data_IF_649634095491
#
_entry.id   IF_649634095491
#
_cell.length_a   1.000
_cell.length_b   1.000
_cell.length_c   1.000
_cell.angle_alpha   90.00
_cell.angle_beta   90.00
_cell.angle_gamma   90.00
#
_symmetry.space_group_name_H-M   'P 1'
#
loop_
_entity.id
_entity.type
_entity.pdbx_description
1 polymer ?
#
# COMPACT_ATOMS: atom_id res chain seq x y z
N UNK A 1 27.45 -6.49 -4.74
CA UNK A 1 26.46 -7.39 -3.11
C UNK A 1 25.56 -7.36 -3.75
N UNK A 2 24.92 -8.93 -4.42
CA UNK A 2 23.38 -9.18 -4.78
C UNK A 2 22.71 -8.63 -3.76
N UNK A 3 21.99 -8.20 -3.75
CA UNK A 3 20.31 -7.80 -3.27
C UNK A 3 19.46 -8.94 -3.12
N UNK A 4 18.71 -8.98 -1.80
CA UNK A 4 18.64 -10.13 -1.22
C UNK A 4 16.96 -10.01 -1.63
N UNK A 5 16.47 -11.80 -2.33
CA UNK A 5 15.57 -11.83 -2.55
C UNK A 5 14.40 -10.87 -1.78
N UNK A 6 13.06 -10.64 -2.26
CA UNK A 6 12.53 -9.54 -1.45
C UNK A 6 10.88 -10.50 -1.37
N UNK A 7 10.60 -10.37 -0.27
CA UNK A 7 8.88 -11.09 -0.11
C UNK A 7 7.90 -9.65 -0.32
N UNK A 8 6.57 -10.30 -0.37
CA UNK A 8 5.63 -8.94 -0.43
C UNK A 8 4.67 -10.09 -0.03
N UNK A 9 3.92 -9.66 1.38
CA UNK A 9 2.59 -10.79 1.78
C UNK A 9 1.53 -9.96 1.53
N UNK A 10 0.09 -10.69 0.97
CA UNK A 10 -0.81 -9.98 0.67
C UNK A 10 -1.97 -11.28 0.65
N UNK A 11 -2.96 -11.45 1.22
CA UNK A 11 -4.16 -12.46 1.37
C UNK A 11 -4.70 -12.75 0.41
N UNK A 12 -4.60 -14.17 0.38
CA UNK A 12 -5.48 -14.77 -1.13
C UNK A 12 -6.69 -14.45 -1.63
N UNK A 13 -6.52 -14.23 -2.77
CA UNK A 13 -7.93 -13.86 -3.17
C UNK A 13 -7.92 -11.90 -3.12
N UNK A 14 -6.78 -11.22 -2.55
CA UNK A 14 -6.22 -9.91 -3.13
C UNK A 14 -6.02 -9.80 -4.44
N UNK A 15 -6.54 -8.53 -5.18
CA UNK A 15 -6.46 -8.39 -6.62
C UNK A 15 -4.66 -8.51 -7.02
N UNK A 16 -5.07 -9.31 -8.51
CA UNK A 16 -3.66 -9.19 -9.51
C UNK A 16 -3.07 -8.09 -9.16
N UNK A 17 -3.64 -6.73 -9.38
CA UNK A 17 -2.61 -5.84 -9.65
C UNK A 17 -1.15 -5.52 -8.99
N UNK A 18 -1.45 -6.00 -7.71
CA UNK A 18 -0.20 -6.10 -6.62
C UNK A 18 0.95 -7.65 -7.23
N UNK A 19 0.30 -8.50 -7.69
CA UNK A 19 1.86 -9.33 -8.62
C UNK A 19 2.11 -9.08 -9.71
N UNK A 20 1.19 -7.99 -10.29
CA UNK A 20 1.46 -7.46 -11.86
C UNK A 20 2.65 -6.12 -11.74
N UNK A 21 2.40 -5.02 -10.58
CA UNK A 21 3.06 -4.52 -10.26
C UNK A 21 4.76 -4.61 -10.15
N UNK A 22 4.83 -5.55 -9.40
CA UNK A 22 5.99 -6.02 -8.65
C UNK A 22 6.54 -7.16 -9.87
N UNK A 23 5.59 -7.77 -10.96
CA UNK A 23 6.94 -8.18 -12.28
C UNK A 23 6.87 -6.94 -12.86
N UNK A 24 6.14 -6.13 -13.72
CA UNK A 24 6.85 -4.62 -13.94
C UNK A 24 8.17 -4.05 -13.22
N UNK A 25 7.95 -3.78 -12.09
CA UNK A 25 9.23 -3.49 -10.80
C UNK A 25 10.58 -4.25 -11.26
N UNK A 26 10.14 -5.59 -11.99
CA UNK A 26 11.18 -5.95 -11.76
C UNK A 26 11.83 -7.05 -10.48
N UNK A 27 10.84 -7.33 -9.82
CA UNK A 27 10.88 -8.36 -8.89
C UNK A 27 10.48 -9.66 -9.34
N UNK A 28 9.52 -9.67 -10.19
CA UNK A 28 8.60 -11.06 -10.48
C UNK A 28 8.03 -10.94 -9.11
N UNK A 29 7.00 -12.18 -9.96
CA UNK A 29 5.45 -12.71 -9.24
C UNK A 29 5.78 -13.36 -8.13
N UNK A 30 6.54 -14.21 -8.06
CA UNK A 30 7.31 -15.46 -7.30
C UNK A 30 7.44 -14.65 -5.77
N UNK A 31 7.67 -13.31 -5.97
CA UNK A 31 7.97 -12.63 -4.81
C UNK A 31 6.74 -12.35 -3.55
N UNK A 32 5.56 -12.88 -4.66
CA UNK A 32 4.32 -12.70 -3.57
C UNK A 32 4.24 -13.95 -2.61
N UNK A 33 3.93 -13.47 -1.37
CA UNK A 33 3.81 -14.65 -0.95
C UNK A 33 1.78 -14.56 -0.01
N UNK A 34 1.36 -15.12 -0.79
CA UNK A 34 0.02 -15.34 -0.37
C UNK A 34 -0.41 -15.73 0.89
N UNK A 35 -0.92 -15.19 1.87
CA UNK A 35 -1.28 -15.76 2.93
C UNK A 35 -2.65 -16.65 3.09
N UNK A 36 -3.09 -16.94 4.12
CA UNK A 36 -5.11 -17.54 4.23
C UNK A 36 -5.38 -16.55 4.81
N UNK A 37 -6.56 -17.12 4.09
CA UNK A 37 -7.97 -15.55 5.36
C UNK A 37 -8.58 -16.48 6.60
N UNK A 38 -9.16 -15.91 6.94
CA UNK A 38 -9.90 -16.36 7.97
C UNK A 38 -10.89 -16.56 7.46
N UNK A 39 -12.22 -16.90 9.14
CA UNK A 39 -13.74 -17.04 8.32
C UNK A 39 -14.53 -15.70 8.15
N UNK A 40 -13.86 -14.87 8.01
CA UNK A 40 -13.88 -13.44 8.35
C UNK A 40 -13.57 -12.65 6.48
N UNK A 41 -12.75 -13.69 5.82
CA UNK A 41 -12.33 -13.43 4.71
C UNK A 41 -10.97 -12.48 4.81
N UNK A 42 -10.79 -11.86 6.09
CA UNK A 42 -9.70 -11.46 6.39
C UNK A 42 -8.35 -12.40 6.15
N UNK A 43 -6.87 -11.57 6.22
CA UNK A 43 -5.66 -11.95 6.47
C UNK A 43 -5.68 -12.81 7.77
N UNK A 44 -4.97 -13.49 7.84
CA UNK A 44 -4.86 -14.43 8.82
C UNK A 44 -3.23 -14.37 9.53
N UNK A 45 -3.48 -13.63 10.78
CA UNK A 45 -2.75 -12.47 11.29
C UNK A 45 -1.37 -13.69 11.75
N UNK A 46 -2.03 -14.94 12.60
CA UNK A 46 -0.93 -15.84 12.67
C UNK A 46 -0.53 -16.41 11.30
N UNK A 47 -0.61 -16.53 10.17
CA UNK A 47 -0.18 -17.54 9.39
C UNK A 47 1.05 -16.21 8.80
N UNK A 48 0.76 -14.93 8.98
CA UNK A 48 1.31 -14.20 8.29
C UNK A 48 2.56 -13.48 9.21
N UNK A 49 2.31 -13.50 10.46
CA UNK A 49 3.44 -14.06 11.48
C UNK A 49 4.67 -14.99 11.40
N UNK A 50 3.79 -15.88 11.34
CA UNK A 50 4.49 -17.18 10.58
C UNK A 50 5.52 -17.34 9.45
N UNK A 51 4.63 -16.62 8.55
CA UNK A 51 5.47 -16.53 7.02
C UNK A 51 6.71 -15.33 6.81
N UNK A 52 6.76 -14.35 7.96
CA UNK A 52 7.91 -13.66 8.05
C UNK A 52 8.64 -14.31 8.90
N UNK A 53 8.33 -15.13 9.78
CA UNK A 53 9.70 -15.85 10.94
C UNK A 53 10.41 -16.43 9.57
N UNK A 54 9.47 -17.27 9.04
CA UNK A 54 9.80 -18.02 7.97
C UNK A 54 10.93 -18.05 7.02
N UNK A 55 10.71 -16.38 6.21
CA UNK A 55 11.86 -16.15 5.27
C UNK A 55 12.73 -15.69 5.63
N UNK A 56 12.46 -14.80 6.75
CA UNK A 56 13.79 -14.65 7.50
C UNK A 56 15.12 -15.45 7.79
N UNK A 57 14.28 -16.54 8.34
CA UNK A 57 15.18 -17.28 8.73
C UNK A 57 15.86 -18.28 7.18
N UNK A 58 15.35 -18.11 6.03
CA UNK A 58 15.62 -18.79 4.58
C UNK A 58 16.15 -17.44 4.14
N UNK A 59 16.75 -16.62 4.59
CA UNK A 59 17.66 -15.39 4.13
C UNK A 59 16.67 -14.41 3.10
N UNK A 60 15.27 -14.34 3.15
CA UNK A 60 14.73 -13.94 2.48
C UNK A 60 14.26 -12.52 3.39
N UNK A 61 14.54 -11.26 2.74
CA UNK A 61 14.00 -9.88 3.15
C UNK A 61 12.48 -9.37 2.66
N UNK A 62 11.62 -9.60 4.10
CA UNK A 62 10.55 -9.04 4.03
C UNK A 62 10.53 -7.71 3.52
N UNK A 63 9.52 -7.12 2.49
CA UNK A 63 9.38 -5.25 2.10
C UNK A 63 8.39 -5.24 2.45
N UNK A 64 7.25 -5.90 1.87
CA UNK A 64 5.65 -5.65 2.64
C UNK A 64 5.08 -6.09 2.64
N UNK A 65 3.94 -5.83 3.39
CA UNK A 65 2.69 -6.01 3.77
C UNK A 65 1.46 -5.21 3.14
N UNK A 66 0.79 -6.33 2.39
CA UNK A 66 -0.28 -5.68 1.58
C UNK A 66 -1.89 -6.06 1.99
N UNK A 67 -2.07 -4.76 2.46
CA UNK A 67 -3.73 -5.20 3.59
C UNK A 67 -4.95 -4.47 2.23
N UNK A 68 -5.99 -5.13 2.44
CA UNK A 68 -7.04 -4.66 1.96
C UNK A 68 -8.45 -4.17 2.36
N UNK A 69 -8.33 -3.01 2.08
CA UNK A 69 -9.92 -2.53 2.34
C UNK A 69 -11.13 -2.78 0.85
N UNK A 70 -12.07 -3.41 1.35
CA UNK A 70 -13.01 -3.44 0.64
C UNK A 70 -12.74 -5.02 -1.27
N UNK A 71 -12.28 -5.88 -0.24
CA UNK A 71 -11.77 -7.39 -1.53
C UNK A 71 -12.98 -6.94 -2.52
N UNK A 72 -12.49 -7.89 -3.70
CA UNK A 72 -13.42 -7.63 -4.98
C UNK A 72 -14.07 -8.34 -4.84
N UNK A 73 -13.67 -9.45 -4.45
CA UNK A 73 -14.99 -10.98 -4.92
C UNK A 73 -15.86 -11.04 -3.36
N UNK A 74 -15.42 -9.90 -1.93
CA UNK A 74 -16.58 -10.14 -0.73
C UNK A 74 -16.69 -9.32 -0.26
N UNK A 75 -15.66 -7.93 -0.36
CA UNK A 75 -16.13 -7.07 0.48
C UNK A 75 -15.32 -6.85 1.52
N UNK A 76 -14.64 -7.50 2.07
CA UNK A 76 -13.79 -7.87 3.32
C UNK A 76 -12.58 -6.86 3.64
N UNK A 77 -12.63 -6.25 4.85
CA UNK A 77 -11.71 -5.32 5.02
C UNK A 77 -10.87 -6.03 6.06
N UNK A 78 -9.44 -6.02 5.82
CA UNK A 78 -8.38 -6.86 6.48
C UNK A 78 -8.09 -5.96 8.12
N UNK A 79 -7.97 -6.52 9.19
CA UNK A 79 -7.46 -5.85 10.18
C UNK A 79 -6.22 -4.56 10.31
N UNK A 80 -6.68 -3.48 9.99
CA UNK A 80 -5.69 -2.77 9.59
C UNK A 80 -4.49 -2.15 11.02
N UNK A 81 -5.13 -2.32 11.99
CA UNK A 81 -4.18 -2.24 13.61
C UNK A 81 -3.49 -3.35 13.85
N UNK A 82 -3.89 -3.98 13.72
CA UNK A 82 -2.99 -5.53 13.99
C UNK A 82 -1.97 -5.64 12.72
N UNK A 83 -2.40 -5.23 11.66
CA UNK A 83 -1.46 -5.13 10.17
C UNK A 83 -0.24 -4.41 10.44
N UNK A 84 -0.61 -3.02 10.95
CA UNK A 84 0.23 -2.10 11.60
C UNK A 84 1.09 -2.22 13.08
N UNK A 85 0.28 -2.50 13.56
CA UNK A 85 1.12 -3.32 14.56
C UNK A 85 2.58 -4.35 14.46
N UNK A 86 2.13 -5.33 13.37
CA UNK A 86 2.85 -6.42 13.09
C UNK A 86 4.19 -5.27 12.22
N UNK A 87 3.78 -4.63 10.94
CA UNK A 87 4.37 -3.93 10.50
C UNK A 87 5.72 -3.00 10.78
N UNK A 88 5.33 -2.44 11.84
CA UNK A 88 6.00 -1.47 12.44
C UNK A 88 6.71 -2.09 13.48
N UNK A 89 6.57 -3.90 14.43
CA UNK A 89 7.09 -4.34 15.32
C UNK A 89 8.61 -5.17 14.07
N UNK A 90 7.76 -5.50 13.04
CA UNK A 90 9.01 -6.23 11.95
C UNK A 90 9.54 -5.31 10.94
N UNK A 91 9.37 -3.80 11.04
CA UNK A 91 10.21 -2.57 10.03
C UNK A 91 9.61 -2.94 8.82
N UNK A 92 8.20 -3.25 8.37
CA UNK A 92 8.05 -3.47 7.01
C UNK A 92 7.18 -2.62 6.66
N UNK A 93 7.22 -2.34 5.64
CA UNK A 93 5.70 -1.20 5.08
C UNK A 93 4.93 -1.84 4.80
N UNK A 94 3.75 -0.96 5.36
CA UNK A 94 2.56 -1.19 5.39
C UNK A 94 1.74 -0.55 4.03
N UNK A 95 1.21 -1.52 2.78
CA UNK A 95 0.37 -0.99 1.90
C UNK A 95 -1.22 -1.56 2.32
N UNK A 96 -1.66 -0.13 1.53
CA UNK A 96 -3.27 -0.63 1.63
C UNK A 96 -3.96 -0.50 0.22
N UNK A 97 -4.32 -1.78 -0.07
CA UNK A 97 -5.03 -1.16 -1.12
C UNK A 97 -7.02 -1.16 -1.14
N UNK A 98 -6.68 -0.07 -0.85
CA UNK A 98 -8.20 0.42 -0.67
C UNK A 98 -9.18 1.34 -1.61
N UNK A 99 -8.66 0.46 -3.05
CA UNK A 99 -9.43 1.03 -4.55
C UNK A 99 -10.98 0.99 -4.36
N UNK A 100 -11.46 0.22 -3.67
CA UNK A 100 -12.97 -0.02 -3.27
C UNK A 100 -13.32 0.83 -2.01
N UNK A 101 -12.80 0.09 -1.11
CA UNK A 101 -13.35 0.37 0.71
C UNK A 101 -12.52 1.64 1.44
N UNK A 102 -11.93 2.33 0.37
CA UNK A 102 -11.21 4.26 1.56
C UNK A 102 -12.41 4.25 1.76
N UNK A 103 -13.20 4.27 0.63
CA UNK A 103 -14.64 5.43 1.14
C UNK A 103 -15.66 5.33 1.95
N UNK A 104 -15.80 3.86 2.89
CA UNK A 104 -15.82 3.75 3.90
C UNK A 104 -15.93 4.61 5.01
N UNK A 105 -14.70 5.25 5.30
CA UNK A 105 -14.55 6.27 5.67
C UNK A 105 -15.49 7.65 5.99
N UNK A 106 -16.20 8.01 4.77
CA UNK A 106 -16.96 8.37 4.92
C UNK A 106 -18.96 8.35 5.05
N UNK A 107 -18.73 7.45 5.50
CA UNK A 107 -19.96 6.65 6.07
C UNK A 107 -20.05 6.65 6.99
N UNK A 108 -21.62 6.40 7.72
CA UNK A 108 -22.08 6.47 9.03
C UNK A 108 -21.25 4.79 9.50
N UNK A 109 -22.11 4.94 11.03
CA UNK A 109 -21.21 3.67 12.09
C UNK A 109 -22.34 2.64 11.68
N UNK A 110 -22.25 1.32 11.05
CA UNK A 110 -21.08 0.57 11.50
C UNK A 110 -19.91 0.89 10.75
N UNK A 111 -20.25 1.47 9.32
CA UNK A 111 -19.44 0.46 7.53
C UNK A 111 -18.50 1.78 8.00
N UNK A 112 -17.92 2.90 8.64
CA UNK A 112 -16.65 3.61 8.79
C UNK A 112 -15.72 2.89 9.43
N UNK A 113 -16.19 2.07 10.63
CA UNK A 113 -15.36 1.20 11.42
C UNK A 113 -14.63 0.38 10.87
N UNK A 114 -14.98 -0.08 9.54
CA UNK A 114 -14.50 -1.24 8.63
C UNK A 114 -13.16 -0.91 8.39
N UNK A 115 -12.86 0.61 7.92
CA UNK A 115 -11.62 0.88 7.91
C UNK A 115 -10.97 1.24 9.18
N UNK A 116 -10.73 1.33 10.07
CA UNK A 116 -10.22 1.65 11.33
C UNK A 116 -8.81 1.04 11.43
N UNK A 117 -7.79 2.26 11.67
CA UNK A 117 -6.56 2.09 11.41
C UNK A 117 -5.55 2.05 9.97
N UNK A 118 -6.91 2.57 8.92
CA UNK A 118 -5.92 2.53 7.85
C UNK A 118 -4.87 3.81 7.65
N UNK A 119 -5.54 4.49 8.16
CA UNK A 119 -4.02 5.98 8.79
C UNK A 119 -2.63 5.57 8.85
N UNK A 120 -2.57 4.43 9.53
CA UNK A 120 -1.67 3.85 10.03
C UNK A 120 -0.38 3.40 9.31
N UNK A 121 -1.37 3.28 7.67
CA UNK A 121 -0.23 2.45 6.41
C UNK A 121 0.83 3.64 6.19
N UNK A 122 1.98 2.99 5.99
CA UNK A 122 2.67 3.72 4.81
C UNK A 122 2.26 4.21 3.83
N UNK A 123 1.52 3.31 3.11
CA UNK A 123 0.51 4.29 1.73
C UNK A 123 -0.61 3.57 1.37
N UNK A 124 -1.58 4.28 0.54
CA UNK A 124 -2.29 3.76 0.69
C UNK A 124 -3.03 4.10 -0.74
N UNK A 125 -3.47 3.01 -1.18
CA UNK A 125 -3.88 3.22 -3.22
C UNK A 125 -5.98 3.09 -2.90
N UNK A 126 -6.12 4.13 -3.74
CA UNK A 126 -7.82 4.45 -3.86
C UNK A 126 -7.97 5.12 -4.83
N UNK A 127 -9.22 4.52 -5.55
CA UNK A 127 -9.89 4.71 -6.63
C UNK A 127 -10.58 5.83 -6.58
N UNK A 128 -11.03 6.61 -7.35
CA UNK A 128 -12.28 7.50 -7.08
C UNK A 128 -13.32 7.26 -8.64
N UNK A 129 -12.71 7.05 -9.33
CA UNK A 129 -13.66 5.95 -10.67
C UNK A 129 -14.65 4.93 -10.16
N UNK A 130 -14.07 4.26 -8.85
CA UNK A 130 -14.81 3.18 -8.25
C UNK A 130 -16.51 3.73 -7.71
N UNK A 131 -16.25 2.97 -6.56
CA UNK A 131 -17.38 3.41 -5.63
C UNK A 131 -17.93 5.32 -5.68
N UNK A 132 -16.99 6.65 -6.01
CA UNK A 132 -17.79 7.96 -6.21
C UNK A 132 -17.64 8.05 -7.20
N UNK A 133 -17.65 6.94 -8.63
CA UNK A 133 -18.27 7.57 -9.91
C UNK A 133 -17.68 8.35 -10.94
N UNK A 134 -16.66 8.69 -10.24
CA UNK A 134 -15.99 9.51 -11.09
C UNK A 134 -15.65 9.12 -12.48
N UNK A 135 -15.46 10.17 -13.61
CA UNK A 135 -15.09 9.74 -14.93
C UNK A 135 -13.70 8.93 -14.73
N UNK A 136 -13.52 7.43 -15.40
CA UNK A 136 -12.45 6.63 -15.69
C UNK A 136 -11.60 7.60 -17.07
N UNK A 137 -10.45 7.15 -16.27
CA UNK A 137 -9.93 6.28 -14.98
C UNK A 137 -8.81 7.63 -13.78
N UNK A 138 -9.54 7.22 -12.91
CA UNK A 138 -8.97 8.66 -11.66
C UNK A 138 -8.76 7.64 -10.18
N UNK A 139 -7.71 7.60 -10.67
CA UNK A 139 -6.91 6.76 -9.11
C UNK A 139 -5.47 7.48 -8.50
N UNK A 140 -5.73 7.31 -7.20
CA UNK A 140 -4.42 8.35 -6.20
C UNK A 140 -4.06 7.27 -5.33
N UNK A 141 -2.84 7.54 -4.81
CA UNK A 141 -1.85 7.24 -3.76
C UNK A 141 -1.57 8.16 -3.27
N UNK A 142 -1.64 7.86 -1.53
CA UNK A 142 -1.56 8.48 -0.25
C UNK A 142 -0.23 7.56 0.24
N UNK A 143 0.93 8.24 0.62
CA UNK A 143 2.09 8.37 1.21
C UNK A 143 1.60 8.85 2.23
N UNK A 144 2.22 8.60 3.75
CA UNK A 144 2.22 9.35 5.14
C UNK A 144 3.48 9.88 5.21
N UNK A 145 4.75 9.66 4.39
CA UNK A 145 6.14 10.46 4.81
C UNK A 145 5.90 11.17 3.62
N UNK A 146 6.23 12.52 3.87
CA UNK A 146 6.35 13.21 2.86
C UNK A 146 7.44 13.38 2.19
N UNK A 147 8.60 13.71 2.95
CA UNK A 147 10.07 13.59 2.65
C UNK A 147 10.49 12.78 2.05
N UNK A 148 10.44 11.11 2.63
CA UNK A 148 10.60 10.34 1.66
C UNK A 148 9.79 10.07 0.35
N UNK A 149 8.43 10.47 0.12
CA UNK A 149 7.75 10.85 -1.19
C UNK A 149 8.41 11.45 -2.02
N UNK A 150 8.39 13.15 -1.46
CA UNK A 150 9.45 14.28 -2.76
C UNK A 150 10.85 13.13 -2.71
N UNK A 151 12.06 12.64 -2.27
CA UNK A 151 12.97 12.32 -2.20
C UNK A 151 13.15 11.05 -3.43
N UNK A 152 11.86 10.51 -3.74
CA UNK A 152 11.83 9.31 -4.35
C UNK A 152 11.47 9.75 -5.89
N UNK A 153 10.14 10.95 -5.79
CA UNK A 153 9.38 11.28 -7.32
C UNK A 153 9.67 12.72 -7.32
N UNK A 154 10.32 13.25 -7.00
CA UNK A 154 10.74 14.94 -7.72
C UNK A 154 12.55 14.56 -8.37
N UNK A 155 12.37 15.05 -9.79
CA UNK A 155 13.09 15.73 -10.23
C UNK A 155 13.81 16.80 -10.46
N UNK A 156 14.40 17.82 -9.74
CA UNK A 156 14.60 19.41 -10.37
C UNK A 156 16.24 19.24 -11.42
N UNK A 157 15.44 19.46 -12.46
CA UNK A 157 16.94 19.27 -13.15
C UNK A 157 17.24 20.73 -13.42
N UNK A 158 18.43 21.28 -13.57
CA UNK A 158 19.44 22.03 -13.29
C UNK A 158 19.10 23.02 -14.50
N UNK A 159 18.19 23.25 -14.78
CA UNK A 159 17.34 24.66 -16.18
C UNK A 159 16.59 24.55 -15.20
N UNK A 160 15.92 24.31 -14.23
CA UNK A 160 14.53 24.97 -13.83
C UNK A 160 15.39 25.20 -12.82
N UNK A 161 15.53 26.30 -12.50
CA UNK A 161 16.13 27.72 -11.36
C UNK A 161 14.57 27.37 -10.33
N UNK A 162 14.56 27.62 -9.16
CA UNK A 162 13.66 27.54 -8.01
C UNK A 162 13.27 28.66 -8.31
N UNK A 163 12.07 29.08 -8.54
CA UNK A 163 10.86 30.18 -8.66
C UNK A 163 10.99 30.43 -6.96
N UNK A 164 12.07 30.52 -6.49
CA UNK A 164 12.01 30.85 -5.11
C UNK A 164 11.33 32.07 -5.08
N UNK A 165 11.00 32.58 -5.66
CA UNK A 165 10.33 34.16 -5.57
C UNK A 165 8.31 34.12 -5.85
N UNK A 166 7.65 34.26 -4.69
CA UNK A 166 6.38 34.81 -4.93
C UNK A 166 5.38 34.38 -4.65
N UNK A 167 4.71 32.78 -4.68
CA UNK A 167 3.63 32.32 -4.44
C UNK A 167 3.71 31.58 -3.34
N UNK A 168 3.26 32.64 -2.21
CA UNK A 168 3.17 31.79 -1.27
C UNK A 168 2.67 30.36 -1.17
N UNK A 169 3.56 29.38 -0.51
CA UNK A 169 3.11 27.82 -0.07
C UNK A 169 4.06 26.52 -0.62
N UNK A 170 5.05 27.25 -0.49
CA UNK A 170 5.89 26.29 -0.70
C UNK A 170 6.47 25.52 -2.24
N UNK A 171 7.53 25.01 -2.66
CA UNK A 171 7.72 24.21 -3.51
C UNK A 171 6.67 23.70 -4.31
N UNK A 172 6.54 23.93 -5.44
CA UNK A 172 6.02 23.47 -6.31
C UNK A 172 6.29 21.73 -6.46
N UNK A 173 5.35 20.33 -6.40
CA UNK A 173 5.86 19.50 -6.72
C UNK A 173 5.71 19.39 -8.10
N UNK A 174 6.85 19.33 -8.92
CA UNK A 174 7.24 18.53 -10.22
C UNK A 174 7.78 17.06 -9.82
N UNK A 175 6.30 16.22 -9.68
CA UNK A 175 6.38 15.24 -10.17
C UNK A 175 7.10 14.90 -11.60
N UNK A 176 8.37 14.74 -11.90
CA UNK A 176 8.43 14.49 -13.63
C UNK A 176 7.47 13.26 -13.85
N UNK A 177 7.34 13.47 -14.90
CA UNK A 177 6.23 12.47 -15.49
C UNK A 177 6.07 12.82 -16.67
N UNK A 178 7.50 11.22 -16.54
CA UNK A 178 8.06 10.30 -17.93
C UNK A 178 7.38 9.74 -18.83
#
# INVERSE_FOLDING_TARGET
RALPEVRVYMAKGAHSCVAKALEIMGHGSDCVRQIPVNDMSQMDMTALTDAIAEDRENGLAPLAIIGTAGSVGVGAYDDFNALADLAAQESIWMHVDAAFGYWSRLADSPYRELSDGIGRADSIALDTHKWPGVQYDCGACLISDRDLHRSTFSSRPAYLESAASGLAGGDLWFCDYG
#
